data_IF_914745073485
#
_entry.id   IF_914745073485
#
_cell.length_a   1.000
_cell.length_b   1.000
_cell.length_c   1.000
_cell.angle_alpha   90.00
_cell.angle_beta   90.00
_cell.angle_gamma   90.00
#
_symmetry.space_group_name_H-M   'P 1'
#
loop_
_entity.id
_entity.type
_entity.pdbx_description
1 polymer ?
#
# COMPACT_ATOMS: atom_id res chain seq x y z
N UNK A 1 23.23 22.12 -80.68
CA UNK A 1 23.51 20.68 -79.70
C UNK A 1 23.96 21.11 -78.25
N UNK A 2 24.62 22.15 -78.17
CA UNK A 2 25.00 22.32 -76.67
C UNK A 2 23.93 23.11 -75.82
N UNK A 3 23.22 23.34 -76.14
CA UNK A 3 21.53 23.95 -75.54
C UNK A 3 20.98 22.73 -75.06
N UNK A 4 20.86 21.56 -75.87
CA UNK A 4 19.64 20.40 -75.48
C UNK A 4 20.77 19.32 -74.75
N UNK A 5 22.14 19.51 -74.96
CA UNK A 5 23.27 19.19 -73.70
C UNK A 5 22.82 19.22 -72.32
N UNK A 6 22.81 20.60 -72.13
CA UNK A 6 22.76 21.73 -70.91
C UNK A 6 21.10 21.36 -70.04
N UNK A 7 19.96 21.29 -70.98
CA UNK A 7 19.12 21.08 -70.99
C UNK A 7 19.02 19.38 -70.13
N UNK A 8 19.42 18.36 -70.79
CA UNK A 8 19.36 17.10 -70.58
C UNK A 8 20.48 17.03 -68.96
N UNK A 9 21.11 17.54 -68.91
CA UNK A 9 22.21 17.64 -67.98
C UNK A 9 21.62 18.07 -66.57
N UNK A 10 20.62 19.11 -66.88
CA UNK A 10 19.92 19.32 -65.83
C UNK A 10 18.71 18.41 -65.11
N UNK A 11 18.34 18.16 -66.17
CA UNK A 11 17.00 17.28 -66.26
C UNK A 11 17.59 15.71 -65.34
N UNK A 12 18.88 15.33 -65.90
CA UNK A 12 19.42 14.42 -65.42
C UNK A 12 19.83 14.35 -63.61
N UNK A 13 20.40 15.47 -63.29
CA UNK A 13 20.56 15.52 -61.90
C UNK A 13 19.44 15.97 -60.98
N UNK A 14 18.01 16.80 -61.86
CA UNK A 14 17.12 16.85 -61.28
C UNK A 14 16.84 15.32 -60.57
N UNK A 15 16.51 14.51 -61.69
CA UNK A 15 16.12 12.63 -62.11
C UNK A 15 17.17 11.80 -60.65
N UNK A 16 18.15 12.42 -60.45
CA UNK A 16 18.83 12.03 -59.92
C UNK A 16 18.73 12.49 -57.82
N UNK A 17 18.62 13.58 -57.88
CA UNK A 17 18.63 13.89 -56.73
C UNK A 17 17.10 13.18 -56.33
N UNK A 18 15.99 13.74 -57.07
CA UNK A 18 14.47 12.78 -57.05
C UNK A 18 14.90 11.22 -56.20
N UNK A 19 15.79 10.33 -57.43
CA UNK A 19 16.05 8.81 -57.26
C UNK A 19 16.78 9.09 -55.47
N UNK A 20 17.95 9.49 -55.50
CA UNK A 20 18.38 9.61 -54.40
C UNK A 20 17.67 9.46 -52.99
N UNK A 21 16.63 11.21 -53.13
CA UNK A 21 15.72 11.35 -51.87
C UNK A 21 14.84 9.67 -51.82
N UNK A 22 13.78 9.53 -52.90
CA UNK A 22 13.52 8.47 -52.69
C UNK A 22 14.22 7.02 -52.11
N UNK A 23 15.30 6.72 -52.37
CA UNK A 23 16.07 5.49 -52.07
C UNK A 23 16.41 5.95 -50.36
N UNK A 24 16.36 7.39 -50.14
CA UNK A 24 16.52 7.91 -48.69
C UNK A 24 14.80 7.16 -48.02
N UNK A 25 14.18 7.65 -48.50
CA UNK A 25 12.64 7.37 -48.01
C UNK A 25 12.49 5.82 -47.96
N UNK A 26 12.71 5.09 -48.88
CA UNK A 26 12.67 3.59 -48.82
C UNK A 26 13.63 2.93 -47.80
N UNK A 27 14.93 3.59 -47.16
CA UNK A 27 15.75 3.22 -46.50
C UNK A 27 14.91 3.38 -45.03
N UNK A 28 14.62 4.73 -44.92
CA UNK A 28 14.09 4.81 -43.81
C UNK A 28 12.12 3.65 -43.63
N UNK A 29 11.62 3.61 -44.66
CA UNK A 29 10.35 2.96 -44.20
C UNK A 29 10.91 1.22 -43.83
N UNK A 30 11.89 0.99 -44.52
CA UNK A 30 12.62 -0.17 -44.49
C UNK A 30 13.13 -0.52 -42.96
N UNK A 31 13.74 0.73 -42.35
CA UNK A 31 14.03 0.34 -40.54
C UNK A 31 12.81 0.32 -40.00
N UNK A 32 11.75 1.38 -40.12
CA UNK A 32 10.66 1.64 -39.65
C UNK A 32 9.91 0.22 -39.61
N UNK A 33 10.11 -0.26 -40.69
CA UNK A 33 9.30 -1.96 -40.96
C UNK A 33 10.45 -2.66 -39.98
N UNK A 34 11.33 -2.90 -40.11
CA UNK A 34 11.71 -3.74 -39.54
C UNK A 34 11.85 -3.94 -37.69
N UNK A 35 11.48 -2.47 -37.25
CA UNK A 35 11.40 -2.16 -36.00
C UNK A 35 9.79 -2.87 -35.67
N UNK A 36 8.77 -2.01 -36.47
CA UNK A 36 7.38 -2.48 -36.32
C UNK A 36 7.80 -4.18 -36.37
N UNK A 37 8.19 -4.81 -37.21
CA UNK A 37 7.99 -6.22 -37.06
C UNK A 37 8.69 -6.67 -35.63
N UNK A 38 9.91 -6.57 -35.25
CA UNK A 38 10.53 -6.58 -34.07
C UNK A 38 9.75 -6.56 -32.96
N UNK A 39 8.81 -5.67 -32.84
CA UNK A 39 7.59 -5.45 -31.72
C UNK A 39 6.53 -5.86 -31.87
N UNK A 40 5.80 -6.30 -33.35
CA UNK A 40 5.20 -7.46 -33.61
C UNK A 40 5.27 -8.69 -33.27
N UNK A 41 6.59 -9.19 -33.33
CA UNK A 41 7.26 -10.60 -33.28
C UNK A 41 7.42 -10.37 -30.95
N UNK A 42 7.70 -9.49 -30.72
CA UNK A 42 7.46 -9.58 -29.13
C UNK A 42 6.10 -9.85 -28.41
N UNK A 43 5.08 -9.29 -29.03
CA UNK A 43 3.89 -8.80 -28.64
C UNK A 43 3.10 -10.23 -28.70
N UNK A 44 3.62 -10.64 -30.02
CA UNK A 44 2.93 -12.35 -30.35
C UNK A 44 3.43 -13.55 -28.98
N UNK A 45 5.00 -13.12 -29.00
CA UNK A 45 5.63 -14.08 -28.29
C UNK A 45 5.05 -14.17 -26.88
N UNK A 46 4.39 -12.52 -25.89
CA UNK A 46 4.09 -12.30 -24.82
C UNK A 46 2.52 -13.18 -25.09
N UNK A 47 1.95 -12.81 -25.84
CA UNK A 47 0.37 -13.09 -25.92
C UNK A 47 0.31 -14.82 -25.75
N UNK A 48 1.10 -15.26 -26.97
CA UNK A 48 1.23 -17.13 -26.82
C UNK A 48 1.28 -17.26 -25.09
N UNK A 49 2.40 -16.53 -24.47
CA UNK A 49 2.77 -16.96 -23.45
C UNK A 49 2.17 -16.69 -22.16
N UNK A 50 0.82 -15.91 -22.50
CA UNK A 50 -0.30 -15.67 -21.74
C UNK A 50 -1.84 -16.13 -22.12
N UNK A 51 -1.26 -17.04 -23.22
CA UNK A 51 -2.15 -17.79 -23.59
C UNK A 51 -1.73 -19.72 -23.26
N UNK A 52 -0.18 -19.83 -23.44
CA UNK A 52 -0.25 -21.04 -22.16
C UNK A 52 0.02 -21.21 -20.48
N UNK A 53 -0.56 -19.66 -20.02
CA UNK A 53 -0.45 -19.59 -18.82
C UNK A 53 -1.52 -19.97 -18.40
N UNK A 54 -3.18 -19.29 -19.28
CA UNK A 54 -4.12 -19.22 -18.78
C UNK A 54 -4.50 -20.92 -19.47
N UNK A 55 -4.40 -21.60 -19.86
CA UNK A 55 -4.30 -22.83 -20.60
C UNK A 55 -4.48 -23.52 -19.06
N UNK A 56 -2.80 -22.96 -18.58
CA UNK A 56 -2.27 -23.90 -17.76
C UNK A 56 -3.17 -23.73 -16.10
N UNK A 57 -3.07 -22.79 -15.97
CA UNK A 57 -4.22 -22.46 -14.51
C UNK A 57 -5.75 -22.89 -15.04
N UNK A 58 -6.45 -22.44 -15.98
CA UNK A 58 -7.70 -23.13 -16.39
C UNK A 58 -7.65 -24.89 -15.68
N UNK A 59 -6.70 -25.37 -16.70
CA UNK A 59 -6.57 -27.27 -16.34
C UNK A 59 -5.90 -27.17 -14.62
N UNK A 60 -5.42 -26.43 -14.28
CA UNK A 60 -5.21 -26.44 -12.38
C UNK A 60 -6.74 -26.08 -12.05
N UNK A 61 -7.53 -25.60 -12.28
CA UNK A 61 -8.80 -25.60 -11.37
C UNK A 61 -9.46 -26.00 -11.81
N UNK A 62 -9.71 -26.92 -12.54
CA UNK A 62 -10.84 -27.89 -13.38
C UNK A 62 -10.17 -29.16 -12.91
N UNK A 63 -9.29 -29.71 -12.71
CA UNK A 63 -8.64 -30.41 -11.87
C UNK A 63 -9.29 -30.72 -10.41
N UNK A 64 -8.51 -29.29 -9.91
CA UNK A 64 -9.06 -29.29 -8.65
C UNK A 64 -10.51 -29.07 -8.23
N UNK A 65 -11.48 -28.50 -8.91
CA UNK A 65 -12.27 -29.05 -8.71
C UNK A 65 -13.72 -30.19 -8.96
N UNK A 66 -13.07 -31.14 -10.56
CA UNK A 66 -13.28 -32.23 -10.37
C UNK A 66 -12.90 -33.09 -9.48
N UNK A 67 -11.63 -32.67 -8.30
CA UNK A 67 -11.52 -33.77 -7.50
C UNK A 67 -12.41 -33.40 -5.95
N UNK A 68 -12.46 -32.01 -5.81
CA UNK A 68 -13.52 -32.11 -5.09
C UNK A 68 -14.95 -32.09 -4.77
N UNK A 69 -15.24 -32.18 -6.65
CA UNK A 69 -16.81 -33.19 -7.03
C UNK A 69 -17.09 -34.41 -6.48
N UNK A 70 -15.42 -35.20 -6.59
CA UNK A 70 -15.20 -36.38 -6.55
C UNK A 70 -15.54 -36.70 -5.22
N UNK A 71 -14.96 -36.47 -4.15
CA UNK A 71 -14.48 -36.56 -3.21
C UNK A 71 -15.96 -36.27 -2.05
N UNK A 72 -16.65 -35.10 -2.21
CA UNK A 72 -17.95 -34.79 -1.81
C UNK A 72 -18.93 -35.52 -2.43
N UNK A 73 -18.82 -36.46 -3.48
CA UNK A 73 -19.72 -37.60 -4.14
C UNK A 73 -19.53 -38.58 -3.55
N UNK A 74 -18.50 -39.29 -3.19
CA UNK A 74 -17.98 -39.92 -1.71
C UNK A 74 -18.34 -39.93 -0.61
N UNK A 75 -18.27 -38.53 0.24
CA UNK A 75 -18.58 -38.19 1.21
C UNK A 75 -20.40 -38.25 1.45
N UNK A 76 -21.43 -37.85 0.68
CA UNK A 76 -22.71 -37.70 0.10
C UNK A 76 -23.28 -39.31 0.05
N UNK A 77 -21.97 -40.14 -0.46
CA UNK A 77 -22.63 -41.59 -0.42
C UNK A 77 -22.58 -42.30 0.34
N UNK A 78 -21.45 -42.21 1.61
CA UNK A 78 -21.39 -42.61 2.57
C UNK A 78 -22.25 -41.93 3.55
N UNK A 79 -22.61 -40.56 3.52
CA UNK A 79 -23.80 -39.79 4.75
C UNK A 79 -25.02 -40.96 4.03
N UNK A 80 -25.49 -41.04 2.63
CA UNK A 80 -26.41 -41.51 2.78
C UNK A 80 -26.78 -43.48 3.78
N UNK A 81 -25.56 -43.65 3.16
CA UNK A 81 -25.26 -45.18 3.64
C UNK A 81 -25.63 -45.34 5.28
N UNK A 82 -24.85 -43.92 6.12
CA UNK A 82 -24.79 -43.70 7.35
C UNK A 82 -26.26 -43.67 7.59
N UNK A 83 -27.15 -42.56 7.47
CA UNK A 83 -28.60 -42.44 7.04
C UNK A 83 -29.90 -43.52 7.30
N UNK A 84 -29.29 -44.59 6.08
CA UNK A 84 -30.06 -45.56 5.99
C UNK A 84 -30.07 -46.66 6.98
N UNK A 85 -28.73 -46.49 7.40
CA UNK A 85 -28.33 -47.80 8.90
C UNK A 85 -28.69 -47.10 10.13
N UNK A 86 -29.05 -45.70 10.20
CA UNK A 86 -29.78 -45.46 11.44
C UNK A 86 -31.01 -45.31 10.87
N UNK A 87 -31.71 -45.11 10.15
CA UNK A 87 -33.14 -45.29 9.87
C UNK A 87 -33.83 -46.62 10.14
N UNK A 88 -32.89 -47.86 9.28
CA UNK A 88 -32.97 -49.25 9.56
C UNK A 88 -33.55 -49.57 11.81
N UNK A 89 -31.89 -48.72 11.81
CA UNK A 89 -31.61 -49.58 13.47
C UNK A 89 -32.79 -48.61 14.54
N UNK A 90 -33.59 -47.22 14.04
CA UNK A 90 -34.38 -46.86 14.50
C UNK A 90 -35.62 -47.57 14.34
N UNK A 91 -36.11 -47.94 13.14
CA UNK A 91 -37.40 -48.72 12.70
C UNK A 91 -37.27 -50.41 13.37
N UNK A 92 -36.23 -50.90 13.80
CA UNK A 92 -36.03 -52.60 14.79
C UNK A 92 -36.30 -51.76 16.06
N UNK A 93 -35.76 -50.89 16.74
CA UNK A 93 -35.78 -50.24 18.20
C UNK A 93 -37.31 -49.90 18.33
N UNK A 94 -38.03 -49.46 17.26
CA UNK A 94 -39.42 -48.96 17.43
C UNK A 94 -40.20 -50.50 17.33
N UNK A 95 -39.78 -51.10 16.59
CA UNK A 95 -40.50 -52.39 16.52
C UNK A 95 -40.97 -53.21 17.40
N UNK A 96 -39.58 -53.89 18.28
CA UNK A 96 -39.27 -54.11 19.40
C UNK A 96 -40.37 -53.27 20.64
N UNK A 97 -40.24 -52.15 20.59
CA UNK A 97 -41.37 -51.10 21.42
C UNK A 97 -42.65 -51.18 21.11
N UNK A 98 -42.98 -51.55 19.83
CA UNK A 98 -44.63 -51.81 19.69
C UNK A 98 -45.27 -52.73 19.74
N UNK A 99 -44.46 -54.11 19.97
CA UNK A 99 -44.97 -55.54 20.03
C UNK A 99 -45.25 -55.62 21.58
N UNK A 100 -45.27 -54.94 22.33
CA UNK A 100 -45.36 -55.06 24.33
C UNK A 100 -46.14 -54.63 24.45
N UNK A 101 -47.00 -54.08 23.92
CA UNK A 101 -48.75 -53.27 24.23
C UNK A 101 -50.19 -53.80 23.50
N UNK A 102 -50.48 -55.30 24.14
CA UNK A 102 -51.33 -55.53 24.70
C UNK A 102 -51.47 -57.25 25.75
N UNK A 103 -52.11 -57.19 26.46
CA UNK A 103 -52.90 -58.04 26.88
C UNK A 103 -51.84 -58.57 28.13
N UNK A 104 -51.75 -57.85 29.39
CA UNK A 104 -51.38 -58.95 30.66
C UNK A 104 -51.90 -57.94 31.84
N UNK A 105 -53.24 -58.31 32.64
CA UNK A 105 -53.65 -58.00 34.20
C UNK A 105 -53.24 -59.51 34.96
N UNK A 106 -52.29 -58.64 35.78
CA UNK A 106 -51.17 -59.73 36.37
C UNK A 106 -50.64 -58.92 37.84
N UNK A 107 -51.16 -58.46 38.56
CA UNK A 107 -50.48 -58.22 40.15
C UNK A 107 -49.81 -59.22 40.50
N UNK A 108 -48.28 -57.85 41.01
CA UNK A 108 -47.19 -58.64 41.94
C UNK A 108 -46.17 -58.42 41.54
N UNK A 109 -45.16 -57.77 41.65
CA UNK A 109 -43.62 -57.94 42.10
C UNK A 109 -42.99 -58.58 40.51
N UNK A 110 -43.28 -57.47 39.33
CA UNK A 110 -42.28 -57.29 38.62
C UNK A 110 -41.36 -56.22 37.91
N UNK A 111 -40.31 -56.29 37.89
CA UNK A 111 -39.48 -56.24 38.19
C UNK A 111 -38.71 -54.87 37.75
N UNK A 112 -38.28 -53.79 38.31
CA UNK A 112 -37.39 -52.65 38.37
C UNK A 112 -36.79 -52.66 37.40
N UNK A 113 -35.70 -53.66 37.14
CA UNK A 113 -35.36 -54.02 35.92
C UNK A 113 -35.30 -53.54 34.76
N UNK A 114 -36.74 -53.52 34.22
CA UNK A 114 -37.42 -53.74 32.69
C UNK A 114 -37.80 -52.46 32.37
N UNK A 115 -38.32 -51.96 33.79
CA UNK A 115 -38.87 -50.32 33.70
C UNK A 115 -37.74 -49.34 33.55
N UNK A 116 -36.69 -49.55 34.36
CA UNK A 116 -35.28 -48.65 34.43
C UNK A 116 -34.69 -48.75 32.61
N UNK A 117 -34.33 -49.99 32.39
CA UNK A 117 -34.06 -50.34 31.00
C UNK A 117 -34.91 -49.40 29.93
N UNK A 118 -36.04 -49.57 29.70
CA UNK A 118 -37.02 -48.47 28.51
C UNK A 118 -36.84 -46.99 29.31
N UNK A 119 -36.41 -47.08 30.64
CA UNK A 119 -36.45 -45.19 31.03
C UNK A 119 -35.18 -45.04 30.45
N UNK A 120 -33.77 -45.77 30.16
CA UNK A 120 -32.48 -45.57 29.98
C UNK A 120 -31.87 -45.65 28.56
N UNK A 121 -33.20 -46.46 27.92
CA UNK A 121 -33.28 -46.03 26.17
C UNK A 121 -34.29 -44.97 26.00
N UNK A 122 -35.03 -44.25 26.41
CA UNK A 122 -35.29 -43.21 26.45
C UNK A 122 -34.40 -42.08 26.73
N UNK A 123 -33.72 -41.87 27.59
CA UNK A 123 -33.00 -40.91 28.08
C UNK A 123 -31.84 -41.14 27.50
N UNK A 124 -31.09 -42.11 26.49
CA UNK A 124 -30.26 -42.35 25.73
C UNK A 124 -30.73 -41.56 24.49
N UNK A 125 -31.95 -41.65 24.29
CA UNK A 125 -32.77 -41.19 23.06
C UNK A 125 -32.56 -39.73 23.02
N UNK A 126 -33.44 -39.26 23.91
CA UNK A 126 -33.25 -38.17 24.51
C UNK A 126 -31.80 -37.48 24.31
N UNK A 127 -31.07 -37.70 24.94
CA UNK A 127 -29.42 -37.53 25.04
C UNK A 127 -29.14 -37.52 23.28
N UNK A 128 -29.33 -38.21 22.80
CA UNK A 128 -28.84 -38.62 21.58
C UNK A 128 -29.72 -36.85 20.40
N UNK A 129 -31.21 -37.08 20.89
CA UNK A 129 -31.83 -35.56 20.18
C UNK A 129 -31.28 -34.52 20.88
N UNK A 130 -30.74 -34.32 22.36
CA UNK A 130 -30.47 -33.21 22.43
C UNK A 130 -29.37 -32.91 22.07
N UNK A 131 -28.11 -33.53 21.55
CA UNK A 131 -26.70 -33.80 21.37
C UNK A 131 -27.04 -33.31 19.42
N UNK A 132 -27.95 -33.82 18.54
CA UNK A 132 -28.13 -33.42 17.85
C UNK A 132 -28.21 -32.34 17.27
N UNK A 133 -29.32 -32.00 18.17
CA UNK A 133 -30.41 -30.11 18.23
C UNK A 133 -28.88 -29.48 18.73
N UNK A 134 -27.96 -29.75 19.74
CA UNK A 134 -26.82 -28.87 19.76
C UNK A 134 -25.96 -28.63 18.61
N UNK A 135 -25.87 -29.77 17.91
CA UNK A 135 -25.17 -30.12 16.44
C UNK A 135 -25.72 -29.04 15.81
N UNK A 136 -26.90 -29.32 15.13
CA UNK A 136 -27.88 -28.59 14.32
C UNK A 136 -27.89 -26.85 14.37
N UNK A 137 -27.71 -26.69 16.05
CA UNK A 137 -27.81 -25.37 16.82
C UNK A 137 -26.03 -24.52 16.00
N UNK A 138 -25.22 -25.68 16.45
CA UNK A 138 -23.80 -24.98 16.06
C UNK A 138 -23.72 -24.88 14.19
N UNK A 139 -24.09 -26.13 13.93
CA UNK A 139 -24.38 -25.62 12.33
C UNK A 139 -24.76 -24.40 11.22
N UNK A 140 -26.18 -24.20 12.12
CA UNK A 140 -27.05 -22.65 12.01
C UNK A 140 -25.75 -21.72 12.52
N UNK A 141 -25.63 -21.38 13.35
CA UNK A 141 -24.44 -20.38 13.88
C UNK A 141 -23.53 -20.09 12.98
N UNK A 142 -22.41 -21.28 12.34
CA UNK A 142 -21.83 -21.49 11.36
C UNK A 142 -22.14 -20.81 10.15
N UNK A 143 -23.65 -21.22 9.50
CA UNK A 143 -23.48 -20.97 7.96
C UNK A 143 -23.96 -19.25 8.30
N UNK A 144 -24.23 -18.97 9.72
CA UNK A 144 -25.28 -17.51 9.59
C UNK A 144 -23.82 -17.10 9.42
N UNK A 145 -22.58 -16.83 10.04
CA UNK A 145 -21.26 -16.29 10.04
C UNK A 145 -21.10 -16.50 8.72
N UNK A 146 -20.72 -17.58 8.24
CA UNK A 146 -20.50 -17.60 6.30
C UNK A 146 -21.34 -16.76 5.66
N UNK A 147 -22.90 -16.59 5.85
CA UNK A 147 -23.36 -15.89 5.25
C UNK A 147 -23.05 -14.70 5.58
N UNK A 148 -22.75 -13.97 6.75
CA UNK A 148 -22.30 -12.76 6.94
C UNK A 148 -21.21 -12.02 6.30
N UNK A 149 -19.80 -13.04 6.20
CA UNK A 149 -18.64 -13.29 5.56
C UNK A 149 -19.16 -12.70 3.88
N UNK A 150 -20.23 -13.22 3.59
CA UNK A 150 -20.32 -13.68 2.29
C UNK A 150 -21.03 -11.88 1.68
N UNK A 151 -21.62 -11.78 2.58
CA UNK A 151 -22.75 -10.15 2.74
C UNK A 151 -21.00 -9.11 2.52
N UNK A 152 -20.29 -8.93 3.51
CA UNK A 152 -18.91 -8.58 3.70
C UNK A 152 -18.20 -8.51 2.49
N UNK A 153 -18.19 -9.43 1.63
CA UNK A 153 -17.38 -9.57 0.75
C UNK A 153 -18.01 -9.18 -0.82
N UNK A 154 -19.41 -9.21 -0.68
CA UNK A 154 -20.35 -8.40 -1.65
C UNK A 154 -20.44 -7.04 -1.48
N UNK A 155 -20.65 -6.81 -0.35
CA UNK A 155 -20.76 -5.05 -0.02
C UNK A 155 -18.91 -4.86 -0.26
N UNK A 156 -18.06 -5.47 -0.20
CA UNK A 156 -16.81 -5.26 -0.80
C UNK A 156 -16.23 -5.02 -2.04
N UNK A 157 -17.47 -5.81 -2.94
CA UNK A 157 -17.26 -5.95 -4.39
C UNK A 157 -17.83 -4.69 -5.15
N UNK A 158 -19.04 -4.47 -4.46
CA UNK A 158 -19.74 -3.49 -4.50
C UNK A 158 -19.33 -2.00 -4.38
N UNK A 159 -18.69 -2.19 -3.30
CA UNK A 159 -17.82 -0.75 -2.65
C UNK A 159 -16.50 -0.57 -3.94
N UNK A 160 -16.19 -1.65 -4.28
CA UNK A 160 -14.81 -1.43 -5.81
C UNK A 160 -15.51 -1.21 -7.12
N UNK A 161 -17.08 -2.23 -7.53
CA UNK A 161 -17.37 -1.49 -8.71
C UNK A 161 -18.50 0.06 -8.81
N UNK A 162 -18.58 0.14 -7.65
CA UNK A 162 -18.85 1.77 -7.59
C UNK A 162 -17.83 2.54 -7.62
N UNK A 163 -16.48 2.38 -6.79
CA UNK A 163 -15.12 3.06 -7.18
C UNK A 163 -14.46 3.45 -8.38
N UNK A 164 -14.89 2.00 -9.43
CA UNK A 164 -14.20 1.80 -10.44
C UNK A 164 -15.29 2.21 -12.02
N UNK A 165 -16.63 2.28 -11.32
CA UNK A 165 -17.72 3.07 -12.33
C UNK A 165 -17.41 4.46 -12.03
N UNK A 166 -17.38 5.05 -10.54
CA UNK A 166 -16.68 6.72 -10.98
C UNK A 166 -15.58 7.34 -11.65
N UNK A 167 -14.37 5.95 -11.22
CA UNK A 167 -13.45 6.26 -12.04
C UNK A 167 -13.44 6.02 -13.86
N UNK A 168 -14.56 5.29 -14.28
CA UNK A 168 -15.18 5.13 -15.71
C UNK A 168 -15.56 6.60 -15.57
N UNK A 169 -16.53 6.83 -15.33
CA UNK A 169 -17.52 7.90 -15.36
C UNK A 169 -16.79 8.74 -15.60
N UNK A 170 -15.78 9.68 -14.65
CA UNK A 170 -14.63 10.53 -14.69
C UNK A 170 -14.13 10.55 -16.28
N UNK A 171 -13.20 9.33 -16.19
CA UNK A 171 -12.60 9.40 -17.68
C UNK A 171 -13.28 9.98 -18.66
N UNK A 172 -14.31 8.95 -19.01
CA UNK A 172 -15.72 9.01 -20.08
C UNK A 172 -16.26 10.43 -20.22
N UNK A 173 -16.40 11.15 -18.87
CA UNK A 173 -17.32 12.38 -19.00
C UNK A 173 -15.75 13.69 -19.48
N UNK A 174 -14.76 13.22 -18.84
CA UNK A 174 -13.29 13.97 -19.49
C UNK A 174 -13.86 15.13 -18.69
N UNK A 175 -13.64 14.94 -17.24
CA UNK A 175 -13.41 15.77 -16.26
C UNK A 175 -11.86 16.84 -16.50
N UNK A 176 -12.09 17.54 -16.75
CA UNK A 176 -10.22 17.93 -17.03
C UNK A 176 -10.00 18.41 -15.14
N UNK A 177 -10.94 18.74 -14.64
CA UNK A 177 -10.15 19.06 -13.11
C UNK A 177 -9.63 17.40 -12.55
N UNK A 178 -10.00 16.57 -12.98
CA UNK A 178 -8.98 14.91 -12.16
C UNK A 178 -7.71 14.86 -12.38
N UNK A 179 -7.43 15.11 -13.92
CA UNK A 179 -6.58 15.71 -14.68
C UNK A 179 -5.33 16.69 -14.34
N UNK A 180 -5.92 17.73 -13.91
CA UNK A 180 -5.41 18.78 -13.25
C UNK A 180 -4.95 18.42 -11.73
N UNK A 181 -6.24 17.71 -11.06
CA UNK A 181 -5.98 17.26 -9.26
C UNK A 181 -4.60 16.01 -9.62
N UNK A 182 -4.37 15.32 -10.18
CA UNK A 182 -3.22 14.25 -10.37
C UNK A 182 -2.05 14.94 -11.21
N UNK A 183 -1.95 15.51 -11.99
CA UNK A 183 -0.89 16.84 -12.44
C UNK A 183 -0.22 17.24 -11.04
N UNK A 184 -1.05 17.89 -10.45
CA UNK A 184 -1.27 18.96 -9.34
C UNK A 184 -0.52 18.31 -8.36
N UNK A 185 -1.28 16.71 -8.07
CA UNK A 185 -0.18 16.04 -7.22
C UNK A 185 0.70 15.51 -7.39
N UNK A 186 1.30 15.36 -8.91
CA UNK A 186 2.75 14.68 -8.97
C UNK A 186 3.90 15.76 -9.10
N UNK A 187 3.26 17.23 -9.49
CA UNK A 187 3.96 18.42 -9.13
C UNK A 187 4.42 18.91 -7.59
N UNK A 188 3.34 18.37 -7.04
CA UNK A 188 3.92 18.97 -5.31
C UNK A 188 4.34 17.90 -5.06
N UNK A 189 4.40 16.04 -5.44
CA UNK A 189 5.47 15.27 -5.17
C UNK A 189 6.70 16.10 -5.63
N UNK A 190 6.56 15.87 -6.74
CA UNK A 190 8.22 16.51 -7.86
C UNK A 190 8.77 17.64 -6.89
N UNK A 191 8.16 18.33 -6.33
CA UNK A 191 8.65 20.12 -5.66
C UNK A 191 9.45 19.47 -4.34
N UNK A 192 8.34 18.65 -3.59
CA UNK A 192 8.55 17.69 -2.20
C UNK A 192 10.13 16.78 -2.41
N UNK A 193 10.40 16.09 -3.54
CA UNK A 193 11.20 15.36 -3.82
C UNK A 193 12.50 16.16 -4.37
N UNK A 194 12.11 17.21 -4.61
CA UNK A 194 13.61 18.49 -5.46
C UNK A 194 14.16 18.71 -3.99
N UNK A 195 12.74 19.51 -3.15
CA UNK A 195 13.26 19.88 -1.71
C UNK A 195 14.08 19.10 -0.89
N UNK A 196 13.98 17.74 -1.27
CA UNK A 196 13.82 16.82 0.31
C UNK A 196 15.80 16.60 -0.74
N UNK A 197 16.35 16.28 -1.90
CA UNK A 197 17.04 16.50 -2.52
C UNK A 197 18.03 17.37 -2.49
N UNK A 198 17.83 18.59 -2.33
CA UNK A 198 18.37 20.03 -2.28
C UNK A 198 18.84 19.42 -0.62
N UNK A 199 18.04 19.30 0.69
CA UNK A 199 18.51 18.69 1.79
C UNK A 199 19.57 18.29 2.15
N UNK A 200 19.17 17.04 1.28
CA UNK A 200 20.45 15.94 1.62
C UNK A 200 21.88 16.73 0.94
N UNK A 201 21.61 17.23 -0.44
CA UNK A 201 22.48 17.69 -0.83
C UNK A 201 23.54 18.92 0.34
N UNK A 202 23.08 19.53 0.95
CA UNK A 202 23.25 20.80 1.93
C UNK A 202 23.85 19.70 3.02
N UNK A 203 23.15 18.52 3.44
CA UNK A 203 23.52 17.44 4.29
C UNK A 203 25.07 17.21 4.32
N UNK A 204 25.03 16.68 2.85
CA UNK A 204 25.99 15.87 2.53
C UNK A 204 27.48 16.96 2.08
N UNK A 205 26.93 18.14 1.99
CA UNK A 205 28.20 19.04 1.79
C UNK A 205 28.64 19.64 3.60
N UNK A 206 27.45 19.83 4.12
CA UNK A 206 28.26 20.14 5.65
C UNK A 206 28.93 19.47 5.76
N UNK A 207 28.59 17.87 6.10
CA UNK A 207 29.46 16.37 6.45
C UNK A 207 31.14 16.36 5.90
N UNK A 208 30.80 16.64 4.26
CA UNK A 208 31.62 16.89 3.59
C UNK A 208 32.76 17.74 4.06
N UNK A 209 32.12 19.08 4.77
CA UNK A 209 33.22 20.22 5.33
C UNK A 209 33.54 20.22 6.42
N UNK A 210 32.70 19.42 7.29
CA UNK A 210 33.49 19.11 8.50
C UNK A 210 34.40 17.84 8.67
N UNK A 211 34.33 17.14 7.38
CA UNK A 211 35.09 15.69 7.64
C UNK A 211 36.76 16.47 6.97
N UNK A 212 36.35 17.84 6.18
CA UNK A 212 37.33 17.89 5.73
C UNK A 212 38.56 18.94 6.67
N UNK A 213 37.78 19.66 7.51
CA UNK A 213 38.30 20.22 9.17
C UNK A 213 38.93 19.35 9.62
N UNK A 214 38.10 18.30 9.69
CA UNK A 214 38.81 16.82 11.11
C UNK A 214 39.87 16.51 10.57
N UNK A 215 39.88 16.19 9.10
CA UNK A 215 41.40 15.50 8.12
C UNK A 215 42.42 16.56 8.70
N UNK A 216 42.23 18.04 8.12
CA UNK A 216 43.29 19.21 8.38
C UNK A 216 43.37 19.05 9.99
N UNK A 217 42.66 18.96 11.38
CA UNK A 217 43.48 19.10 12.27
C UNK A 217 44.01 17.51 12.71
N UNK A 218 43.73 16.70 11.94
CA UNK A 218 44.61 15.59 12.16
C UNK A 218 46.17 15.77 11.68
N UNK A 219 45.67 15.96 10.45
CA UNK A 219 47.15 16.44 9.50
C UNK A 219 48.33 17.11 10.13
N UNK A 220 47.36 18.20 11.13
CA UNK A 220 47.87 19.24 11.75
C UNK A 220 48.54 19.00 12.84
N UNK A 221 47.72 17.95 13.57
CA UNK A 221 48.17 17.00 14.98
C UNK A 221 49.35 16.43 15.01
N UNK A 222 49.63 15.43 13.61
CA UNK A 222 50.83 14.48 13.03
C UNK A 222 51.54 15.74 12.58
N UNK A 223 51.43 16.52 12.20
CA UNK A 223 52.63 17.56 11.44
C UNK A 223 53.54 18.58 13.14
N UNK A 224 52.77 18.66 13.99
CA UNK A 224 53.13 19.14 15.39
C UNK A 224 54.09 17.74 15.50
N UNK A 225 52.97 16.50 16.01
CA UNK A 225 53.89 15.38 16.44
C UNK A 225 55.04 15.44 16.53
N UNK A 226 55.60 15.31 14.87
CA UNK A 226 56.46 15.01 14.28
C UNK A 226 57.92 15.53 14.40
N UNK A 227 57.29 16.98 14.32
CA UNK A 227 58.27 18.07 14.63
C UNK A 227 58.55 18.51 16.13
N UNK A 228 58.04 18.07 16.77
CA UNK A 228 57.89 18.51 18.77
C UNK A 228 58.76 17.27 19.64
N UNK A 229 58.97 16.25 18.89
CA UNK A 229 59.75 15.16 19.67
C UNK A 229 61.56 15.29 19.89
N UNK A 230 61.95 16.50 19.55
CA UNK A 230 62.60 17.05 20.07
C UNK A 230 62.68 18.66 21.56
N UNK A 231 61.95 18.23 22.22
CA UNK A 231 62.24 18.30 23.68
C UNK A 231 60.91 18.16 24.48
N UNK A 232 61.29 17.60 25.44
CA UNK A 232 60.44 16.94 26.80
C UNK A 232 59.55 18.23 27.10
N UNK A 233 58.85 18.40 27.60
CA UNK A 233 57.77 19.03 28.34
C UNK A 233 56.32 18.39 28.59
N UNK A 234 55.96 18.07 29.76
CA UNK A 234 54.34 17.57 29.47
C UNK A 234 53.69 18.85 29.45
N UNK A 235 52.55 19.13 28.83
CA UNK A 235 51.13 19.96 28.88
C UNK A 235 50.20 19.16 28.45
N UNK A 236 49.12 18.66 29.02
CA UNK A 236 47.99 18.48 28.21
C UNK A 236 47.19 19.02 27.78
N UNK A 237 47.19 19.91 26.70
CA UNK A 237 46.90 20.51 25.60
C UNK A 237 45.14 19.63 25.07
N UNK A 238 44.81 19.42 25.86
CA UNK A 238 43.76 18.80 25.65
C UNK A 238 42.43 19.14 25.78
N UNK A 239 41.47 19.99 24.89
CA UNK A 239 39.93 19.96 25.12
C UNK A 239 39.37 20.63 25.86
N UNK A 240 39.08 21.86 25.25
CA UNK A 240 37.20 22.07 26.33
C UNK A 240 37.71 22.32 27.78
N UNK A 241 38.15 24.02 27.82
CA UNK A 241 37.67 24.26 29.21
C UNK A 241 35.96 24.19 29.87
N UNK A 242 35.99 23.85 30.38
CA UNK A 242 34.31 23.75 31.15
C UNK A 242 34.51 24.87 32.01
N UNK A 243 32.89 25.92 32.14
CA UNK A 243 32.72 27.65 32.50
C UNK A 243 33.63 27.84 33.69
N UNK A 244 33.79 26.70 35.19
CA UNK A 244 34.52 26.83 35.95
C UNK A 244 35.90 27.03 35.81
N UNK A 245 36.72 26.00 35.14
CA UNK A 245 37.98 26.32 34.83
C UNK A 245 38.47 27.81 34.39
N UNK A 246 38.04 28.71 33.03
CA UNK A 246 38.11 29.73 32.85
C UNK A 246 37.76 30.89 33.87
N UNK A 247 37.14 30.81 34.87
CA UNK A 247 36.46 31.81 35.89
C UNK A 247 38.29 31.08 36.68
N UNK A 248 38.71 30.48 37.41
CA UNK A 248 39.82 29.94 38.09
C UNK A 248 40.91 30.91 37.52
N UNK A 249 40.95 30.33 36.34
CA UNK A 249 41.99 31.06 35.31
C UNK A 249 41.78 32.40 35.37
N UNK A 250 40.78 33.39 35.11
CA UNK A 250 40.77 34.87 35.14
C UNK A 250 40.82 35.08 36.79
N UNK A 251 39.96 34.43 37.91
CA UNK A 251 39.86 34.39 39.33
C UNK A 251 41.56 34.62 39.87
N UNK A 252 42.47 33.97 39.22
CA UNK A 252 43.52 34.07 40.19
C UNK A 252 44.86 34.86 39.67
N UNK A 253 44.84 36.26 39.92
CA UNK A 253 45.61 37.24 39.77
C UNK A 253 47.14 36.83 39.84
N UNK A 254 47.73 36.08 39.80
CA UNK A 254 48.82 35.30 40.35
C UNK A 254 49.73 34.31 39.39
N UNK A 255 49.37 33.80 38.05
CA UNK A 255 49.98 33.23 37.49
C UNK A 255 50.19 33.86 35.79
N UNK A 256 51.63 34.01 35.46
CA UNK A 256 52.52 34.95 34.26
C UNK A 256 51.68 34.00 32.95
N UNK A 257 50.99 35.09 32.69
CA UNK A 257 49.86 33.95 31.51
C UNK A 257 51.19 34.60 30.69
N UNK A 258 51.22 33.29 29.87
CA UNK A 258 52.41 33.17 28.82
C UNK A 258 51.68 33.65 27.63
N UNK A 259 52.17 34.33 26.34
CA UNK A 259 52.21 35.13 25.15
C UNK A 259 51.74 33.88 24.56
N UNK A 260 51.67 32.84 24.76
CA UNK A 260 50.77 31.41 24.35
C UNK A 260 49.19 31.61 25.27
N UNK A 261 48.77 31.98 25.69
CA UNK A 261 47.23 31.72 26.31
C UNK A 261 47.15 32.77 25.72
N UNK A 262 47.29 33.82 25.30
CA UNK A 262 47.13 34.98 25.21
C UNK A 262 46.51 34.40 23.44
N UNK A 263 47.40 34.25 22.60
CA UNK A 263 47.41 33.63 21.28
C UNK A 263 45.79 32.54 21.15
N UNK A 264 46.12 31.14 22.05
CA UNK A 264 45.28 30.86 22.25
C UNK A 264 44.21 31.13 22.50
N UNK A 265 43.70 32.21 23.21
CA UNK A 265 42.36 32.97 24.02
C UNK A 265 41.40 33.91 22.81
N UNK A 266 42.88 34.56 22.05
CA UNK A 266 42.32 35.01 20.95
C UNK A 266 41.71 33.97 19.45
N UNK A 267 42.74 33.16 19.66
CA UNK A 267 42.13 31.95 18.73
C UNK A 267 40.78 31.29 19.13
N UNK A 268 40.53 31.29 20.17
CA UNK A 268 38.97 30.68 20.77
C UNK A 268 38.09 31.86 20.37
N UNK A 269 38.62 32.94 20.65
CA UNK A 269 37.46 34.04 20.61
C UNK A 269 37.41 34.07 19.14
N UNK A 270 38.13 34.39 18.37
CA UNK A 270 37.94 34.43 16.71
C UNK A 270 37.49 33.33 16.56
N UNK A 271 37.14 32.25 16.81
CA UNK A 271 36.62 30.60 16.37
C UNK A 271 34.75 31.20 16.86
N UNK A 272 34.36 31.46 18.41
CA UNK A 272 33.65 32.15 18.54
C UNK A 272 32.83 33.02 18.12
N UNK A 273 33.50 33.95 17.76
CA UNK A 273 32.87 35.12 16.68
C UNK A 273 32.39 34.51 15.82
N UNK A 274 33.21 33.67 14.76
CA UNK A 274 33.33 33.00 13.71
C UNK A 274 32.09 31.77 13.85
N UNK A 275 31.98 31.62 14.57
CA UNK A 275 30.61 30.18 14.90
C UNK A 275 29.59 31.45 15.15
N UNK A 276 29.61 32.34 16.23
CA UNK A 276 28.75 33.30 16.02
C UNK A 276 27.77 33.73 14.55
N UNK A 277 28.39 34.01 14.24
CA UNK A 277 28.34 34.47 12.28
C UNK A 277 27.48 33.85 11.84
N UNK A 278 27.91 32.13 11.59
CA UNK A 278 27.60 31.49 11.03
C UNK A 278 26.06 31.08 11.43
N UNK A 279 26.02 30.69 13.25
CA UNK A 279 25.10 31.15 13.61
C UNK A 279 23.64 31.90 13.25
N UNK A 280 24.10 33.46 12.82
CA UNK A 280 23.13 34.57 12.55
C UNK A 280 22.77 34.17 11.22
N UNK A 281 24.18 33.61 10.39
CA UNK A 281 23.15 33.28 8.85
C UNK A 281 22.66 32.43 8.98
N UNK A 282 22.40 31.49 9.62
CA UNK A 282 21.62 30.27 9.64
C UNK A 282 20.45 30.74 9.47
N UNK A 283 20.48 31.78 11.02
CA UNK A 283 18.75 31.98 11.59
C UNK A 283 18.20 33.26 10.74
N UNK A 284 19.01 33.86 9.58
CA UNK A 284 18.88 34.95 8.75
C UNK A 284 18.04 34.18 7.54
N UNK A 285 18.96 33.10 7.33
CA UNK A 285 18.05 32.01 6.27
C UNK A 285 16.91 31.50 6.72
N UNK A 286 16.76 30.97 7.83
CA UNK A 286 15.41 30.45 8.36
C UNK A 286 14.54 31.53 8.48
N UNK A 287 14.71 32.57 9.03
CA UNK A 287 13.36 33.69 8.70
C UNK A 287 13.39 33.90 7.44
N UNK A 288 14.24 34.21 6.36
CA UNK A 288 14.00 34.25 4.76
C UNK A 288 12.76 33.09 4.30
N UNK A 289 13.09 31.78 4.92
CA UNK A 289 12.25 30.68 4.44
C UNK A 289 10.59 31.05 4.94
N UNK A 290 11.22 31.47 6.58
CA UNK A 290 9.62 31.54 7.43
C UNK A 290 8.75 32.71 6.67
N UNK A 291 9.52 33.73 6.24
CA UNK A 291 8.51 35.10 5.80
C UNK A 291 8.42 34.90 4.25
N UNK A 292 9.09 34.09 3.58
CA UNK A 292 8.18 33.70 2.07
C UNK A 292 7.29 32.30 2.46
N UNK A 293 7.13 31.83 3.61
CA UNK A 293 5.94 30.90 4.12
C UNK A 293 5.05 31.53 4.45
N UNK A 294 4.95 32.77 5.09
CA UNK A 294 3.79 33.62 5.29
C UNK A 294 3.54 34.55 4.13
N UNK A 295 4.47 35.27 3.65
CA UNK A 295 3.68 35.10 2.33
C UNK A 295 2.60 34.66 1.15
N UNK A 296 3.28 33.04 1.05
CA UNK A 296 2.60 31.93 0.16
C UNK A 296 0.81 31.77 1.37
N UNK A 297 1.25 31.81 2.75
CA UNK A 297 -0.09 31.21 3.60
C UNK A 297 -1.17 32.75 3.37
N UNK A 298 -0.50 33.97 3.35
CA UNK A 298 -1.54 35.10 3.47
C UNK A 298 -2.09 35.63 1.65
N UNK A 299 -1.37 34.73 0.52
CA UNK A 299 -1.63 34.53 -0.81
C UNK A 299 -2.82 33.47 -0.65
N UNK A 300 -2.66 32.35 0.37
CA UNK A 300 -3.52 31.42 -0.01
C UNK A 300 -4.86 32.17 0.63
N UNK A 301 -5.09 32.18 1.76
CA UNK A 301 -5.84 33.23 2.63
C UNK A 301 -6.91 33.93 1.82
N UNK A 302 -5.93 34.74 1.37
CA UNK A 302 -6.76 35.58 0.60
C UNK A 302 -7.38 35.28 -0.81
N UNK A 303 -6.95 34.30 -1.50
CA UNK A 303 -7.86 33.39 -2.41
C UNK A 303 -8.92 32.92 -1.76
N UNK A 304 -8.72 32.57 -0.56
CA UNK A 304 -10.16 31.86 0.29
C UNK A 304 -10.98 32.69 0.66
N UNK A 305 -10.93 33.63 0.42
CA UNK A 305 -11.48 35.36 0.99
C UNK A 305 -11.85 35.76 0.04
N UNK A 306 -11.58 35.52 -1.68
CA UNK A 306 -12.22 35.46 -3.06
C UNK A 306 -13.20 34.43 -3.25
N UNK A 307 -13.07 33.49 -2.75
CA UNK A 307 -13.78 32.12 -3.60
C UNK A 307 -15.22 32.34 -2.21
N UNK A 308 -14.86 33.02 -0.87
CA UNK A 308 -15.95 33.00 -0.31
C UNK A 308 -17.43 34.50 -0.70
N UNK A 309 -16.27 35.47 -1.83
CA UNK A 309 -16.96 36.77 -2.26
C UNK A 309 -17.70 36.37 -3.04
N UNK A 310 -18.17 35.25 -4.00
CA UNK A 310 -19.12 34.86 -4.86
C UNK A 310 -20.25 34.56 -4.63
N UNK A 311 -21.40 35.01 -4.03
CA UNK A 311 -22.71 34.32 -4.10
C UNK A 311 -23.24 33.74 -5.65
N UNK A 312 -24.15 33.02 -4.96
CA UNK A 312 -25.07 32.74 -5.79
C UNK A 312 -25.09 31.14 -7.11
N UNK A 313 -24.84 30.78 -7.30
CA UNK A 313 -25.37 29.78 -8.19
C UNK A 313 -25.66 28.37 -7.59
N UNK A 314 -26.82 28.50 -6.48
CA UNK A 314 -28.02 27.32 -6.32
C UNK A 314 -28.92 27.38 -7.28
N UNK A 315 -29.32 26.17 -8.29
CA UNK A 315 -30.43 26.12 -9.26
C UNK A 315 -30.61 24.70 -9.48
N UNK A 316 -31.51 24.19 -9.74
CA UNK A 316 -32.27 23.01 -9.03
C UNK A 316 -31.65 21.27 -8.82
N UNK A 317 -31.22 21.07 -8.01
CA UNK A 317 -31.29 19.52 -7.80
C UNK A 317 -32.76 18.78 -8.67
N UNK A 318 -32.95 18.37 -9.28
CA UNK A 318 -34.11 17.35 -9.69
C UNK A 318 -33.62 16.20 -9.19
N UNK A 319 -35.05 15.48 -9.02
CA UNK A 319 -34.82 14.28 -8.07
C UNK A 319 -34.78 13.00 -8.39
N UNK A 320 -33.33 12.29 -8.30
CA UNK A 320 -33.29 10.83 -8.79
C UNK A 320 -33.87 10.52 -7.50
N UNK A 321 -35.21 9.77 -7.99
CA UNK A 321 -35.71 8.72 -6.73
C UNK A 321 -35.39 7.61 -6.96
N UNK A 322 -34.11 7.39 -6.01
CA UNK A 322 -33.64 5.82 -5.84
C UNK A 322 -34.71 4.88 -5.64
N UNK A 323 -35.16 3.97 -6.32
CA UNK A 323 -36.23 3.39 -5.73
C UNK A 323 -35.50 2.38 -4.32
N UNK A 324 -35.88 3.16 -3.13
CA UNK A 324 -35.61 1.99 -1.99
C UNK A 324 -36.53 0.45 -2.09
N UNK A 325 -35.75 0.02 -3.09
CA UNK A 325 -36.15 -2.09 -2.44
C UNK A 325 -35.61 -1.83 -1.21
N UNK A 326 -36.31 -1.35 -0.05
CA UNK A 326 -36.67 -2.19 1.18
C UNK A 326 -37.89 -3.16 1.17
N UNK A 327 -36.86 -4.29 0.98
CA UNK A 327 -37.74 -5.61 1.61
C UNK A 327 -38.45 -5.18 2.74
N UNK A 328 -39.45 -4.77 3.04
CA UNK A 328 -40.45 -4.74 4.15
C UNK A 328 -40.76 -6.09 4.19
N UNK A 329 -40.29 -6.86 5.00
CA UNK A 329 -41.05 -8.21 5.80
C UNK A 329 -42.47 -7.88 6.32
N UNK A 330 -43.70 -7.96 5.11
CA UNK A 330 -44.94 -8.25 5.57
C UNK A 330 -45.20 -9.59 6.40
N UNK A 331 -44.71 -9.74 7.83
CA UNK A 331 -45.21 -10.44 8.70
C UNK A 331 -46.72 -10.23 9.16
N UNK A 332 -47.39 -10.06 8.41
CA UNK A 332 -49.12 -10.10 8.47
C UNK A 332 -49.65 -10.80 7.38
N UNK A 333 -49.80 -11.92 7.32
CA UNK A 333 -51.38 -12.58 6.87
C UNK A 333 -51.32 -13.96 6.95
N UNK A 334 -51.00 -14.46 7.95
CA UNK A 334 -51.45 -16.27 8.65
C UNK A 334 -51.99 -15.51 9.65
N UNK A 335 -53.00 -14.80 10.00
CA UNK A 335 -54.47 -15.08 10.77
C UNK A 335 -55.84 -14.66 10.75
N UNK A 336 -56.19 -16.00 9.44
CA UNK A 336 -57.64 -15.85 9.65
C UNK A 336 -57.97 -17.35 9.04
N UNK A 337 -58.46 -18.31 9.90
CA UNK A 337 -59.12 -18.89 9.81
C UNK A 337 -58.74 -20.54 9.23
#
# INVERSE_FOLDING_TARGET
MIGNNSKVINEIESLQKKCAQKTEVVLSLSKELSVTQSEVNKWKAIAENFERNLAQVEFSLQTLTKADVKDLRSDCKVLRQKIARYEVETFYKIGDAQENYDTREGAKDMPKSIAINDSNIFIENLEKLTNKNSQLQKDLQALLCEKEELICDRDSLNRKIERLSQELTYLLNGDSNRIIDDIDGLIAENRYLKAQLKNAEEETGLTRATLKKYHKMIKNKIKVSLTDNATKSNGNRISAYDAEQIHKVIGSKALDLSNCDYSSLMELLLDLCNDRQIALAHQRNSNKILGERIVELDAKILHMNCTEKSPSRLSPRSPFTHADVGIQYDFQDLQNV
#
